data_IF_585080984677
#
_entry.id   IF_585080984677
#
_cell.length_a   1.000
_cell.length_b   1.000
_cell.length_c   1.000
_cell.angle_alpha   90.00
_cell.angle_beta   90.00
_cell.angle_gamma   90.00
#
_symmetry.space_group_name_H-M   'P 1'
#
loop_
_entity.id
_entity.type
_entity.pdbx_description
1 polymer ?
#
# COMPACT_ATOMS: atom_id res chain seq x y z
N UNK A 1 0.79 8.12 -29.30
CA UNK A 1 1.74 8.47 -28.05
C UNK A 1 1.99 7.19 -27.62
N UNK A 2 3.37 6.66 -27.43
CA UNK A 2 3.52 5.54 -26.84
C UNK A 2 3.83 5.73 -25.27
N UNK A 3 3.26 4.72 -24.31
CA UNK A 3 2.62 4.61 -23.00
C UNK A 3 2.55 3.22 -22.85
N UNK A 4 2.99 3.44 -21.25
CA UNK A 4 2.55 1.42 -20.55
C UNK A 4 2.34 2.21 -19.46
N UNK A 5 0.90 1.91 -19.05
CA UNK A 5 0.75 1.47 -17.51
C UNK A 5 1.16 0.00 -16.93
N UNK A 6 2.06 0.47 -15.89
CA UNK A 6 1.94 -0.49 -15.01
C UNK A 6 1.46 -0.98 -13.25
N UNK A 7 1.67 -2.13 -13.21
CA UNK A 7 1.37 -2.26 -11.66
C UNK A 7 2.37 -2.92 -10.35
N UNK A 8 2.53 -2.60 -10.03
CA UNK A 8 4.17 -2.87 -9.41
C UNK A 8 3.81 -3.44 -8.05
N UNK A 9 4.52 -4.33 -7.24
CA UNK A 9 4.65 -4.47 -6.19
C UNK A 9 5.65 -4.01 -5.51
N UNK A 10 6.11 -3.38 -4.54
CA UNK A 10 6.80 -2.97 -3.84
C UNK A 10 6.99 -3.85 -2.20
N UNK A 11 8.25 -4.83 -2.28
CA UNK A 11 8.70 -5.77 -1.18
C UNK A 11 9.59 -5.00 -0.08
N UNK A 12 8.65 -4.71 1.26
CA UNK A 12 9.18 -3.52 2.25
C UNK A 12 10.47 -4.30 2.65
N UNK A 13 10.56 -5.87 2.60
CA UNK A 13 11.95 -6.35 3.03
C UNK A 13 12.89 -6.23 2.42
N UNK A 14 12.99 -5.75 0.96
CA UNK A 14 14.30 -4.78 0.48
C UNK A 14 15.23 -3.90 0.94
N UNK A 15 15.95 -3.90 1.15
CA UNK A 15 16.67 -3.29 1.67
C UNK A 15 16.51 -1.41 1.02
N UNK A 16 16.55 -1.41 -0.33
CA UNK A 16 16.35 -0.35 -1.23
C UNK A 16 15.05 0.13 -0.60
N UNK A 17 13.76 -0.59 -0.55
CA UNK A 17 12.26 -0.10 -0.10
C UNK A 17 12.58 0.40 1.66
N UNK A 18 13.29 0.12 2.72
CA UNK A 18 13.59 0.61 3.47
C UNK A 18 12.97 1.68 3.94
N UNK A 19 13.38 2.81 3.35
CA UNK A 19 13.09 4.27 3.54
C UNK A 19 11.21 4.65 3.87
N UNK A 20 10.24 3.04 3.32
CA UNK A 20 9.26 3.22 3.12
C UNK A 20 8.49 2.47 4.70
N UNK A 21 9.21 1.85 5.41
CA UNK A 21 9.09 1.30 6.47
C UNK A 21 8.84 2.00 8.15
N UNK A 22 10.08 2.74 8.14
CA UNK A 22 10.73 2.98 9.00
C UNK A 22 9.54 3.58 10.11
N UNK A 23 9.19 3.21 11.79
CA UNK A 23 8.63 3.43 12.84
C UNK A 23 9.94 3.52 13.58
N UNK A 24 9.92 4.96 14.09
CA UNK A 24 10.32 5.73 15.33
C UNK A 24 9.92 5.03 16.40
N UNK A 25 10.76 4.52 17.60
CA UNK A 25 9.80 3.69 18.89
C UNK A 25 10.01 5.02 19.71
N UNK A 26 8.83 5.97 19.59
CA UNK A 26 7.84 7.34 19.89
C UNK A 26 8.89 8.19 20.28
N UNK A 27 10.57 8.31 20.28
CA UNK A 27 11.34 10.10 21.12
C UNK A 27 11.49 10.51 19.78
N UNK A 28 11.30 10.32 18.66
CA UNK A 28 11.22 11.24 17.56
C UNK A 28 10.49 11.55 16.76
N UNK A 29 9.01 12.43 16.76
CA UNK A 29 7.72 12.59 15.71
C UNK A 29 8.35 13.00 14.57
N UNK A 30 9.09 12.61 14.09
CA UNK A 30 8.83 12.96 12.71
C UNK A 30 9.69 11.58 11.42
N UNK A 31 9.69 10.45 11.96
CA UNK A 31 9.71 8.96 11.32
C UNK A 31 8.65 8.45 11.31
N UNK A 32 7.80 8.66 10.78
CA UNK A 32 6.38 7.81 9.92
C UNK A 32 6.77 7.32 9.24
N UNK A 33 5.89 6.06 8.75
CA UNK A 33 6.39 4.67 7.55
C UNK A 33 5.04 5.55 6.58
N UNK A 34 5.27 5.14 4.88
CA UNK A 34 4.33 5.64 4.69
C UNK A 34 2.78 5.27 4.82
N UNK A 35 2.84 3.77 5.23
CA UNK A 35 1.54 3.57 5.52
C UNK A 35 1.17 4.91 6.57
N UNK A 36 1.52 4.91 7.65
CA UNK A 36 1.21 5.72 8.43
C UNK A 36 0.60 7.05 8.49
N UNK A 37 1.63 7.80 7.45
CA UNK A 37 1.26 9.14 6.45
C UNK A 37 0.29 8.84 6.04
N UNK A 38 -0.04 7.61 4.80
CA UNK A 38 -1.54 7.82 4.02
C UNK A 38 -2.70 7.01 5.23
N UNK A 39 -2.43 6.31 6.54
CA UNK A 39 -3.79 6.65 6.85
C UNK A 39 -4.12 7.24 7.84
N UNK A 40 -3.47 8.22 8.38
CA UNK A 40 -3.25 9.50 8.94
C UNK A 40 -4.08 10.78 8.37
N UNK A 41 -3.37 10.91 6.83
CA UNK A 41 -3.96 11.65 6.17
C UNK A 41 -5.19 11.20 5.54
N UNK A 42 -5.73 10.17 5.52
CA UNK A 42 -7.28 9.85 5.39
C UNK A 42 -7.81 9.95 6.55
N UNK A 43 -7.24 9.30 7.79
CA UNK A 43 -8.67 10.15 8.93
C UNK A 43 -8.72 11.56 9.22
N UNK A 44 -7.43 12.31 8.80
CA UNK A 44 -7.66 13.88 9.36
C UNK A 44 -8.25 14.32 7.74
N UNK A 45 -8.78 13.33 6.97
CA UNK A 45 -9.48 14.07 5.61
C UNK A 45 -8.44 14.82 4.69
N UNK A 46 -7.21 14.81 4.95
CA UNK A 46 -6.52 15.62 3.88
C UNK A 46 -6.03 13.99 2.92
N UNK A 47 -6.37 13.30 2.66
CA UNK A 47 -6.74 12.29 1.85
C UNK A 47 -8.27 12.05 1.68
N UNK A 48 -8.61 12.72 0.47
CA UNK A 48 -10.47 12.10 0.38
C UNK A 48 -10.45 11.04 -0.75
N UNK A 49 -9.58 11.26 -1.40
CA UNK A 49 -9.24 10.08 -2.58
C UNK A 49 -9.21 8.91 -3.00
N UNK A 50 -9.77 7.64 -1.81
CA UNK A 50 -9.46 6.31 -1.46
C UNK A 50 -10.44 5.46 -1.88
N UNK A 51 -10.22 4.45 -2.27
CA UNK A 51 -11.05 3.52 -3.45
C UNK A 51 -10.38 1.83 -2.99
N UNK A 52 -11.31 1.33 -3.31
CA UNK A 52 -11.21 -0.18 -3.77
C UNK A 52 -10.66 -0.78 -4.48
N UNK A 53 -10.68 -0.70 -5.33
CA UNK A 53 -9.78 -1.03 -6.80
C UNK A 53 -9.09 0.00 -7.32
N UNK A 54 -7.96 -0.74 -7.92
CA UNK A 54 -7.00 -0.03 -8.61
C UNK A 54 -6.92 1.02 -9.86
N UNK A 55 -8.42 0.79 -10.21
CA UNK A 55 -8.73 1.52 -11.26
C UNK A 55 -9.60 2.83 -11.06
N UNK A 56 -9.71 2.93 -9.74
CA UNK A 56 -10.36 4.03 -8.66
C UNK A 56 -11.91 4.68 -9.54
N UNK A 57 -12.38 3.08 -9.47
CA UNK A 57 -13.64 3.09 -9.53
C UNK A 57 -14.98 3.22 -8.54
N UNK A 58 -14.42 2.65 -7.43
CA UNK A 58 -15.36 2.15 -6.05
C UNK A 58 -15.15 3.20 -4.96
N UNK A 59 -15.35 4.55 -4.89
CA UNK A 59 -14.48 5.20 -3.57
C UNK A 59 -14.94 4.34 -2.29
N UNK A 60 -14.20 4.59 -1.63
CA UNK A 60 -14.48 3.92 -0.29
C UNK A 60 -14.73 5.19 0.75
N UNK A 61 -15.85 4.89 1.50
CA UNK A 61 -16.42 5.48 3.06
C UNK A 61 -15.08 5.45 4.20
N UNK A 62 -14.94 6.39 5.05
CA UNK A 62 -14.33 6.28 5.99
C UNK A 62 -14.35 4.96 7.30
N UNK A 63 -15.75 4.66 7.27
CA UNK A 63 -16.24 3.33 7.72
C UNK A 63 -16.37 2.27 7.27
N UNK A 64 -15.73 1.98 6.07
CA UNK A 64 -15.56 1.05 5.32
C UNK A 64 -13.55 0.58 5.17
N UNK A 65 -13.12 1.85 5.46
CA UNK A 65 -11.49 1.86 5.20
C UNK A 65 -11.29 1.53 7.05
N UNK A 66 -11.92 2.13 7.57
CA UNK A 66 -11.79 1.64 9.31
C UNK A 66 -12.18 -0.29 9.61
N UNK A 67 -13.33 -0.43 8.56
CA UNK A 67 -13.28 -2.48 8.78
C UNK A 67 -12.44 -2.93 8.30
N UNK A 68 -11.53 -2.61 7.15
CA UNK A 68 -9.79 -2.62 6.47
C UNK A 68 -9.37 -2.85 6.95
N UNK A 69 -9.10 -1.57 8.18
CA UNK A 69 -7.65 -1.56 8.74
C UNK A 69 -7.72 -1.67 10.26
N UNK A 70 -8.96 -2.29 10.54
CA UNK A 70 -9.30 -2.36 11.88
C UNK A 70 -10.65 -3.31 12.45
N UNK A 71 -10.76 -4.23 13.42
CA UNK A 71 -11.56 -4.64 13.81
C UNK A 71 -11.88 -4.49 15.46
N UNK A 72 -13.13 -4.22 15.74
CA UNK A 72 -13.51 -4.40 17.00
C UNK A 72 -14.10 -5.85 17.78
N UNK A 73 -13.06 -6.34 18.62
CA UNK A 73 -13.50 -7.16 19.04
C UNK A 73 -14.57 -7.18 20.30
N UNK A 74 -15.77 -7.19 21.16
CA UNK A 74 -16.45 -7.53 21.75
C UNK A 74 -16.46 -8.59 22.67
N UNK A 75 -16.24 -8.86 24.43
CA UNK A 75 -15.83 -10.22 25.01
C UNK A 75 -17.22 -10.61 25.32
N UNK A 76 -17.59 -12.01 25.26
CA UNK A 76 -18.68 -12.51 25.75
C UNK A 76 -19.44 -12.33 27.17
N UNK A 77 -18.49 -11.25 28.08
CA UNK A 77 -18.88 -11.50 29.22
C UNK A 77 -19.34 -9.74 29.01
N UNK A 78 -19.01 -8.79 28.11
CA UNK A 78 -19.56 -7.66 27.73
C UNK A 78 -21.29 -8.03 26.99
N UNK A 79 -21.03 -8.47 26.00
CA UNK A 79 -22.30 -9.35 25.24
C UNK A 79 -23.39 -10.07 26.72
N UNK A 80 -22.61 -10.59 27.68
CA UNK A 80 -23.50 -10.85 28.55
C UNK A 80 -24.31 -9.55 29.41
N UNK A 81 -23.47 -8.87 30.17
CA UNK A 81 -23.20 -7.75 30.56
C UNK A 81 -24.47 -6.91 30.06
N UNK A 82 -24.51 -6.43 28.85
CA UNK A 82 -25.15 -5.78 28.11
C UNK A 82 -26.62 -6.76 28.09
N UNK A 83 -26.42 -7.49 27.78
CA UNK A 83 -27.67 -8.64 27.24
C UNK A 83 -28.98 -8.74 28.47
N UNK A 84 -28.02 -8.95 29.59
CA UNK A 84 -28.53 -8.44 31.20
C UNK A 84 -29.43 -7.32 31.61
N UNK A 85 -28.92 -6.37 30.81
CA UNK A 85 -29.79 -5.22 31.23
C UNK A 85 -28.84 -4.36 32.30
N UNK A 86 -27.95 -4.88 32.51
CA UNK A 86 -26.75 -4.88 33.60
C UNK A 86 -26.57 -3.00 33.24
N UNK A 87 -25.87 -2.20 34.09
CA UNK A 87 -25.56 -0.96 33.36
C UNK A 87 -23.69 -0.99 33.29
N UNK A 88 -23.43 -0.62 31.88
CA UNK A 88 -22.14 -1.01 31.33
C UNK A 88 -21.57 0.47 31.57
N UNK A 89 -20.46 0.55 32.24
CA UNK A 89 -19.37 1.59 32.67
C UNK A 89 -18.27 1.64 31.50
N UNK A 90 -17.80 2.77 31.30
CA UNK A 90 -16.51 2.94 31.09
C UNK A 90 -15.39 1.89 30.83
N UNK A 91 -15.01 1.18 32.11
CA UNK A 91 -14.17 0.61 32.25
C UNK A 91 -14.79 -1.03 32.33
N UNK A 92 -15.88 -0.95 31.84
CA UNK A 92 -16.77 -2.44 31.21
C UNK A 92 -16.13 -2.33 29.72
N UNK A 93 -16.58 -1.53 29.40
CA UNK A 93 -16.39 -1.45 27.56
C UNK A 93 -15.01 -1.38 27.37
N UNK A 94 -14.06 -0.69 27.80
CA UNK A 94 -12.60 -0.95 27.70
C UNK A 94 -12.27 -2.15 28.35
N UNK A 95 -12.30 -2.99 29.30
CA UNK A 95 -12.08 -4.03 29.51
C UNK A 95 -12.63 -5.46 28.73
N UNK A 96 -13.92 -5.02 28.22
CA UNK A 96 -14.32 -6.31 27.08
C UNK A 96 -14.66 -5.89 25.85
N UNK A 97 -13.65 -4.80 25.71
CA UNK A 97 -13.24 -4.35 24.25
C UNK A 97 -11.86 -4.98 23.67
N UNK A 98 -11.24 -5.37 22.69
CA UNK A 98 -10.24 -5.65 21.95
C UNK A 98 -10.21 -4.98 20.52
N UNK A 99 -9.13 -4.21 20.14
CA UNK A 99 -9.43 -3.44 19.01
C UNK A 99 -8.05 -3.64 18.66
N UNK A 100 -8.10 -4.71 17.68
CA UNK A 100 -7.45 -5.07 16.28
C UNK A 100 -7.39 -4.13 15.37
N UNK A 101 -6.14 -3.32 14.89
CA UNK A 101 -5.55 -2.83 14.19
C UNK A 101 -4.32 -2.83 13.17
N UNK A 102 -4.24 -2.83 11.97
CA UNK A 102 -3.35 -2.80 11.45
C UNK A 102 -2.18 -1.76 11.42
N UNK A 103 -1.16 -2.00 12.33
CA UNK A 103 -0.26 -1.71 12.14
C UNK A 103 1.02 -0.99 11.41
N UNK A 104 1.73 -0.03 10.55
CA UNK A 104 2.78 0.19 9.75
C UNK A 104 3.30 -1.61 10.03
N UNK A 105 4.29 -2.26 11.16
CA UNK A 105 4.67 -3.47 11.07
C UNK A 105 4.00 -4.51 10.27
N UNK A 106 2.66 -4.22 10.17
CA UNK A 106 2.01 -5.48 9.54
C UNK A 106 2.04 -5.22 7.78
N UNK A 107 2.48 -4.42 7.55
CA UNK A 107 2.04 -3.31 6.21
C UNK A 107 3.61 -4.12 5.53
N UNK A 108 3.47 -5.01 4.85
CA UNK A 108 4.79 -5.74 4.25
C UNK A 108 5.14 -5.31 2.78
N UNK A 109 3.90 -5.31 2.25
CA UNK A 109 3.98 -5.04 0.45
C UNK A 109 3.43 -3.86 0.06
N UNK A 110 3.78 -3.06 -0.70
CA UNK A 110 3.11 -2.01 -1.32
C UNK A 110 2.74 -2.15 -2.62
N UNK A 111 1.76 -1.66 -3.07
CA UNK A 111 1.20 -1.59 -4.76
C UNK A 111 1.37 -0.42 -4.68
N UNK A 112 1.84 -0.47 -6.01
CA UNK A 112 1.82 1.17 -7.17
C UNK A 112 1.37 0.86 -8.52
N UNK A 113 0.45 1.91 -8.61
CA UNK A 113 0.28 2.02 -10.48
C UNK A 113 0.69 3.46 -11.05
N UNK A 114 1.73 3.16 -12.02
CA UNK A 114 2.17 4.44 -12.66
C UNK A 114 2.37 3.46 -14.10
N UNK A 115 2.43 5.37 -14.74
CA UNK A 115 2.33 5.31 -16.12
C UNK A 115 4.01 5.51 -16.76
N UNK A 116 4.58 4.94 -17.77
CA UNK A 116 5.50 5.51 -18.58
C UNK A 116 4.94 6.14 -19.74
N UNK A 117 5.54 7.57 -20.17
CA UNK A 117 5.13 8.07 -21.35
C UNK A 117 6.27 8.84 -21.71
N UNK A 118 6.35 8.92 -23.09
CA UNK A 118 7.49 10.19 -23.81
C UNK A 118 6.77 11.53 -23.58
N UNK A 119 7.28 12.24 -22.91
CA UNK A 119 7.08 13.59 -23.23
C UNK A 119 7.62 14.18 -24.24
N UNK A 120 6.57 14.91 -25.39
CA UNK A 120 7.04 15.38 -26.62
C UNK A 120 7.58 17.14 -26.38
N UNK A 121 7.72 17.08 -25.55
CA UNK A 121 8.09 18.87 -24.80
C UNK A 121 9.63 18.89 -25.04
N UNK A 122 9.84 17.46 -24.21
CA UNK A 122 11.44 17.37 -23.67
C UNK A 122 11.88 16.18 -24.62
N UNK A 123 11.22 15.15 -25.33
CA UNK A 123 11.60 13.96 -26.24
C UNK A 123 12.08 13.32 -25.04
N UNK A 124 11.79 13.00 -23.68
CA UNK A 124 12.13 12.49 -22.57
C UNK A 124 11.03 11.13 -21.85
N UNK A 125 11.67 10.42 -21.68
CA UNK A 125 10.99 9.51 -21.05
C UNK A 125 10.50 10.02 -19.64
N UNK A 126 9.63 9.88 -18.95
CA UNK A 126 9.16 10.45 -17.80
C UNK A 126 7.81 8.99 -17.54
N UNK A 127 8.47 9.16 -15.84
CA UNK A 127 7.02 7.96 -14.98
C UNK A 127 6.23 8.97 -14.03
N UNK A 128 4.85 8.69 -14.66
CA UNK A 128 3.90 9.50 -13.62
C UNK A 128 3.65 8.25 -12.39
N UNK A 129 3.38 8.38 -11.53
CA UNK A 129 2.57 8.07 -10.33
C UNK A 129 1.04 8.12 -10.46
N UNK A 130 0.31 7.38 -10.50
CA UNK A 130 -1.35 7.50 -10.15
C UNK A 130 -1.62 6.92 -9.30
N UNK A 131 -1.37 5.81 -8.83
CA UNK A 131 -1.68 5.78 -7.15
C UNK A 131 -1.07 4.60 -6.45
N UNK A 132 -1.28 4.25 -4.83
CA UNK A 132 -0.45 3.54 -4.57
C UNK A 132 -1.32 3.25 -3.23
N UNK A 133 -1.13 1.78 -3.34
CA UNK A 133 -1.87 0.94 -2.27
C UNK A 133 -1.17 0.25 -1.12
N UNK A 134 -1.66 0.40 0.30
CA UNK A 134 -1.04 -0.16 1.52
C UNK A 134 -1.76 -2.23 1.24
N UNK A 135 -0.89 -3.03 1.58
CA UNK A 135 -0.82 -4.08 1.46
C UNK A 135 -0.72 -4.74 3.06
N UNK A 136 -1.67 -5.83 3.03
CA UNK A 136 -1.45 -6.24 4.99
C UNK A 136 -2.31 -7.63 4.99
N UNK A 137 -2.15 -7.93 6.14
CA UNK A 137 -3.15 -9.03 6.72
C UNK A 137 -4.34 -8.87 6.60
N UNK A 138 -5.41 -8.75 6.32
CA UNK A 138 -7.04 -8.68 6.63
C UNK A 138 -6.82 -8.85 8.09
N UNK A 139 -7.69 -7.79 8.72
CA UNK A 139 -7.82 -7.67 10.23
C UNK A 139 -8.74 -8.31 10.33
N UNK A 140 -9.74 -8.76 9.81
CA UNK A 140 -11.37 -9.62 10.21
C UNK A 140 -10.77 -10.78 10.27
N UNK A 141 -9.55 -11.57 10.27
CA UNK A 141 -8.74 -12.74 10.12
C UNK A 141 -8.45 -12.94 10.96
N UNK A 142 -7.48 -11.55 11.80
CA UNK A 142 -6.85 -11.30 12.47
C UNK A 142 -7.58 -11.83 14.09
N UNK A 143 -7.17 -12.67 15.00
CA UNK A 143 -7.45 -13.25 16.60
C UNK A 143 -8.61 -14.51 16.06
N UNK A 144 -9.22 -14.93 15.06
CA UNK A 144 -10.06 -15.97 14.49
C UNK A 144 -9.50 -17.18 15.66
N UNK A 145 -10.36 -18.50 15.89
CA UNK A 145 -10.16 -19.12 16.69
C UNK A 145 -10.72 -20.16 15.62
N UNK A 146 -10.00 -21.09 14.82
CA UNK A 146 -10.68 -22.54 14.29
C UNK A 146 -11.00 -23.31 14.86
N UNK A 147 -11.79 -24.24 13.91
CA UNK A 147 -12.55 -25.64 15.40
C UNK A 147 -11.86 -26.74 15.49
N UNK A 148 -10.40 -25.98 15.49
CA UNK A 148 -9.61 -27.13 16.11
C UNK A 148 -8.62 -26.32 16.87
N UNK A 149 -9.02 -24.93 17.56
CA UNK A 149 -8.33 -24.42 18.64
C UNK A 149 -7.80 -23.84 18.45
N UNK A 150 -6.78 -23.75 17.36
CA UNK A 150 -5.69 -22.81 16.78
C UNK A 150 -6.17 -21.70 16.07
N UNK A 151 -5.08 -20.42 16.13
CA UNK A 151 -5.78 -19.34 15.34
C UNK A 151 -5.66 -19.47 13.64
N UNK A 152 -6.49 -19.08 13.43
CA UNK A 152 -6.63 -19.09 11.86
C UNK A 152 -5.93 -18.24 11.25
N UNK A 153 -4.55 -18.53 11.13
CA UNK A 153 -3.79 -18.34 10.35
C UNK A 153 -4.15 -17.89 8.68
N UNK A 154 -4.44 -16.81 8.40
CA UNK A 154 -4.95 -16.68 6.50
C UNK A 154 -3.93 -16.88 5.74
N UNK A 155 -2.80 -17.75 6.32
CA UNK A 155 -1.40 -17.36 5.83
C UNK A 155 -0.79 -16.32 5.44
N UNK A 156 0.32 -16.29 4.25
CA UNK A 156 0.76 -15.01 3.81
C UNK A 156 0.00 -14.14 3.01
N UNK A 157 -1.42 -14.49 2.97
CA UNK A 157 -2.34 -13.94 1.79
C UNK A 157 -2.69 -12.33 2.36
N UNK A 158 -1.99 -11.27 2.34
CA UNK A 158 -1.95 -10.08 1.72
C UNK A 158 -2.92 -9.53 1.32
N UNK A 159 -3.66 -8.59 1.73
CA UNK A 159 -4.90 -7.71 0.88
C UNK A 159 -4.54 -6.52 0.77
N UNK A 160 -5.57 -5.66 -0.59
CA UNK A 160 -5.60 -4.00 -0.69
C UNK A 160 -6.00 -3.58 0.85
N UNK A 161 -5.47 -3.08 1.40
CA UNK A 161 -6.36 -2.15 1.93
C UNK A 161 -6.98 -0.98 1.34
N UNK A 162 -6.14 -0.55 1.10
CA UNK A 162 -6.81 0.22 0.53
C UNK A 162 -5.90 1.06 -0.77
N UNK A 163 -6.91 2.08 -1.58
CA UNK A 163 -6.10 2.58 -2.81
C UNK A 163 -6.16 4.21 -3.11
N UNK A 164 -5.20 4.65 -2.74
CA UNK A 164 -4.94 6.04 -2.68
C UNK A 164 -4.29 6.63 -3.79
N UNK A 165 -5.61 7.62 -4.73
CA UNK A 165 -5.21 8.56 -5.84
C UNK A 165 -3.99 9.20 -5.45
N UNK A 166 -2.85 9.16 -5.99
CA UNK A 166 -1.66 9.83 -5.86
C UNK A 166 -1.82 11.56 -6.09
N UNK A 167 -2.31 11.84 -6.80
CA UNK A 167 -2.52 13.43 -7.06
C UNK A 167 -3.28 14.27 -5.87
N UNK A 168 -4.06 13.67 -5.08
CA UNK A 168 -4.78 13.69 -4.21
C UNK A 168 -3.83 13.71 -2.71
N UNK A 169 -3.19 12.71 -2.36
CA UNK A 169 -2.39 12.69 -1.36
C UNK A 169 -0.61 13.41 -1.57
N UNK A 170 -0.43 13.70 -2.79
CA UNK A 170 0.68 14.74 -2.85
C UNK A 170 1.13 15.83 -2.44
N UNK A 171 0.13 16.70 -1.87
CA UNK A 171 0.32 18.26 -0.99
C UNK A 171 1.18 17.35 0.29
N UNK A 172 0.50 16.00 0.85
CA UNK A 172 0.75 15.39 2.09
C UNK A 172 2.42 14.98 1.78
N UNK A 173 2.45 14.09 1.21
CA UNK A 173 3.63 13.76 0.99
C UNK A 173 5.05 14.33 0.21
N UNK A 174 4.14 15.51 -0.28
CA UNK A 174 5.55 16.70 -0.26
C UNK A 174 5.90 16.99 0.80
N UNK A 175 5.28 17.07 1.77
CA UNK A 175 5.88 17.93 3.22
C UNK A 175 6.23 16.66 4.22
N UNK A 176 6.30 15.11 3.77
CA UNK A 176 6.46 14.36 4.96
C UNK A 176 8.37 13.75 4.37
N UNK A 177 9.21 14.43 5.19
CA UNK A 177 10.49 13.61 5.19
C UNK A 177 10.32 12.06 5.46
N UNK A 178 11.31 11.64 4.20
CA UNK A 178 11.79 9.96 4.48
C UNK A 178 12.56 10.79 5.82
N UNK A 179 12.94 9.77 6.45
CA UNK A 179 14.10 9.28 7.59
C UNK A 179 14.97 8.91 7.11
N UNK A 180 16.69 9.37 7.35
CA UNK A 180 17.34 8.99 6.68
C UNK A 180 18.64 8.82 7.79
N UNK A 181 19.10 7.59 8.56
CA UNK A 181 19.91 7.81 9.15
C UNK A 181 21.64 8.00 9.16
N UNK A 182 21.92 8.28 7.90
CA UNK A 182 22.70 8.69 7.34
C UNK A 182 23.41 10.43 7.08
N UNK A 183 22.03 10.84 7.43
CA UNK A 183 21.91 12.26 7.17
C UNK A 183 20.20 12.73 7.45
N UNK A 184 20.61 13.05 8.53
CA UNK A 184 19.38 13.62 9.80
C UNK A 184 18.99 15.52 9.08
N UNK A 185 19.67 15.77 8.42
CA UNK A 185 19.44 17.30 7.70
C UNK A 185 18.69 16.96 6.59
N UNK A 186 18.28 15.65 5.59
CA UNK A 186 17.94 15.45 4.41
C UNK A 186 16.31 15.86 4.52
N UNK A 187 16.05 16.92 3.73
CA UNK A 187 15.26 17.32 3.33
C UNK A 187 14.47 16.82 2.09
N UNK A 188 14.58 15.65 1.69
CA UNK A 188 14.32 14.41 0.93
C UNK A 188 12.98 13.60 0.84
N UNK A 189 11.83 14.26 0.46
CA UNK A 189 10.16 13.22 1.11
C UNK A 189 9.79 12.56 0.05
N UNK A 190 8.50 12.01 0.77
CA UNK A 190 7.90 10.57 0.12
C UNK A 190 7.53 11.11 -1.46
N UNK A 191 7.19 12.49 -1.73
CA UNK A 191 6.80 12.47 -3.12
C UNK A 191 8.38 12.52 -3.98
N UNK A 192 9.41 13.15 -3.54
CA UNK A 192 11.09 12.68 -4.35
C UNK A 192 11.07 11.57 -4.84
N UNK A 193 11.25 10.89 -3.71
CA UNK A 193 11.62 9.58 -3.63
C UNK A 193 10.60 8.25 -4.81
N UNK A 194 9.56 8.83 -4.62
CA UNK A 194 8.33 7.80 -5.08
C UNK A 194 8.69 8.53 -6.48
N UNK A 195 8.41 9.84 -7.25
CA UNK A 195 8.51 10.40 -8.57
C UNK A 195 9.68 9.98 -9.06
N UNK A 196 10.64 10.09 -8.27
CA UNK A 196 11.68 9.72 -8.75
C UNK A 196 12.36 8.12 -9.12
N UNK A 197 11.17 7.32 -8.37
CA UNK A 197 11.27 5.82 -8.72
C UNK A 197 12.33 5.09 -7.55
N UNK A 198 12.90 6.08 -6.44
CA UNK A 198 13.99 5.33 -5.63
C UNK A 198 13.02 4.07 -4.84
N UNK A 199 12.93 3.07 -5.32
CA UNK A 199 12.61 2.15 -4.89
C UNK A 199 12.77 0.55 -6.04
N UNK A 200 12.77 -0.68 -5.40
CA UNK A 200 12.64 -1.68 -6.10
C UNK A 200 11.29 -1.75 -6.44
N UNK A 201 11.08 -2.99 -7.37
CA UNK A 201 9.49 -3.41 -7.67
C UNK A 201 9.83 -4.34 -8.49
N UNK A 202 8.52 -5.13 -8.12
CA UNK A 202 8.09 -6.42 -9.57
C UNK A 202 6.97 -6.00 -10.38
N UNK A 203 6.75 -5.85 -11.63
CA UNK A 203 5.62 -5.52 -12.32
C UNK A 203 4.72 -6.72 -12.30
N UNK A 204 3.73 -6.27 -11.86
CA UNK A 204 2.59 -8.14 -11.83
C UNK A 204 1.31 -7.76 -12.52
N UNK A 205 1.25 -6.39 -13.20
CA UNK A 205 0.32 -6.13 -14.45
C UNK A 205 0.50 -5.20 -14.92
N UNK A 206 0.13 -5.12 -16.25
CA UNK A 206 0.17 -4.11 -17.07
C UNK A 206 -0.47 -3.74 -18.67
N UNK A 207 -0.88 -2.42 -19.20
CA UNK A 207 -1.73 -2.27 -20.27
C UNK A 207 -0.93 -2.60 -21.78
N UNK A 208 0.55 -3.18 -21.20
CA UNK A 208 0.65 -3.24 -23.10
C UNK A 208 0.28 -4.21 -23.88
N UNK A 209 -0.33 -3.75 -25.00
CA UNK A 209 -1.08 -4.66 -26.02
C UNK A 209 -0.53 -6.33 -26.87
N UNK A 210 0.91 -6.16 -25.72
CA UNK A 210 1.27 -8.21 -26.18
C UNK A 210 0.79 -8.95 -24.87
N UNK A 211 0.33 -8.62 -24.04
CA UNK A 211 0.03 -9.15 -22.61
C UNK A 211 -0.79 -8.44 -21.60
N UNK A 212 -2.15 -8.19 -22.06
CA UNK A 212 -3.10 -7.09 -21.11
C UNK A 212 -3.31 -7.63 -19.78
N UNK A 213 -3.07 -7.21 -18.92
CA UNK A 213 -3.90 -8.07 -17.59
C UNK A 213 -2.56 -8.22 -16.78
N UNK A 214 -3.18 -9.15 -15.49
CA UNK A 214 -2.33 -9.82 -14.64
C UNK A 214 -1.46 -10.82 -14.87
N UNK A 215 -0.20 -10.80 -14.77
CA UNK A 215 0.99 -11.98 -14.99
C UNK A 215 0.28 -13.15 -14.78
N UNK A 216 0.35 -13.46 -13.49
CA UNK A 216 -0.44 -14.47 -12.68
C UNK A 216 -1.84 -15.07 -13.45
N UNK A 217 -2.64 -14.24 -14.43
CA UNK A 217 -3.63 -14.81 -15.24
C UNK A 217 -3.06 -15.55 -16.79
N UNK A 218 -2.05 -15.60 -17.51
CA UNK A 218 -1.43 -16.15 -18.27
C UNK A 218 -0.57 -16.91 -18.04
N UNK A 219 0.40 -16.41 -16.78
CA UNK A 219 1.40 -17.39 -16.36
C UNK A 219 1.20 -17.97 -14.94
N UNK A 220 0.10 -18.96 -14.75
CA UNK A 220 -0.43 -19.78 -13.49
C UNK A 220 1.10 -20.14 -13.22
N UNK A 221 0.91 -20.62 -11.66
CA UNK A 221 1.56 -20.98 -10.56
C UNK A 221 2.94 -21.36 -11.09
N UNK A 222 3.67 -20.64 -11.48
CA UNK A 222 5.35 -20.43 -11.98
C UNK A 222 5.87 -18.98 -11.81
N UNK A 223 6.47 -18.82 -10.25
CA UNK A 223 6.86 -17.81 -10.03
C UNK A 223 8.27 -17.01 -10.47
N UNK A 224 8.69 -18.10 -11.35
CA UNK A 224 10.19 -18.12 -12.42
C UNK A 224 10.28 -17.23 -13.23
N UNK A 225 8.79 -17.87 -14.08
CA UNK A 225 8.42 -17.36 -15.18
C UNK A 225 7.45 -16.31 -15.61
N UNK A 226 6.77 -15.84 -14.10
CA UNK A 226 6.05 -14.38 -13.98
C UNK A 226 7.25 -13.62 -13.37
N UNK A 227 8.63 -13.74 -12.59
CA UNK A 227 9.19 -12.79 -12.92
C UNK A 227 10.26 -12.46 -14.10
N UNK A 228 10.25 -13.55 -14.65
CA UNK A 228 11.00 -12.89 -16.61
C UNK A 228 10.40 -12.56 -17.09
N UNK A 229 9.01 -12.68 -16.98
CA UNK A 229 7.55 -11.46 -17.79
C UNK A 229 7.87 -10.07 -17.17
N UNK A 230 8.11 -10.17 -15.83
CA UNK A 230 8.00 -8.65 -15.30
C UNK A 230 9.48 -7.62 -15.28
N UNK A 231 10.89 -9.02 -15.60
CA UNK A 231 11.67 -8.41 -16.53
C UNK A 231 11.59 -8.30 -17.79
N UNK A 232 10.91 -8.39 -18.73
CA UNK A 232 10.74 -8.64 -20.50
C UNK A 232 9.69 -7.27 -20.48
N UNK A 233 8.98 -6.92 -19.52
CA UNK A 233 7.78 -5.19 -19.63
C UNK A 233 9.15 -4.42 -19.21
N UNK A 234 10.00 -4.60 -18.06
CA UNK A 234 10.95 -3.40 -17.55
C UNK A 234 11.60 -3.33 -18.43
N UNK A 235 12.22 -4.04 -19.51
CA UNK A 235 13.25 -4.34 -20.83
C UNK A 235 12.58 -3.39 -22.11
N UNK A 236 11.26 -3.95 -21.90
CA UNK A 236 10.11 -3.01 -23.29
C UNK A 236 10.16 -2.08 -22.68
N UNK A 237 10.29 -1.24 -21.59
CA UNK A 237 10.26 0.22 -21.63
C UNK A 237 11.10 0.72 -21.14
N UNK A 238 12.33 0.25 -21.02
CA UNK A 238 13.72 0.79 -21.19
C UNK A 238 14.12 1.14 -22.62
N UNK A 239 13.49 -0.27 -23.42
CA UNK A 239 13.18 -0.26 -25.45
C UNK A 239 12.40 0.85 -25.80
N UNK A 240 11.06 1.45 -25.11
CA UNK A 240 10.36 2.11 -25.21
C UNK A 240 11.78 3.68 -25.22
N UNK A 241 12.73 3.92 -24.44
CA UNK A 241 13.26 4.88 -24.37
C UNK A 241 14.34 4.89 -25.34
N UNK A 242 15.25 3.87 -25.62
CA UNK A 242 16.31 3.50 -26.39
C UNK A 242 15.60 4.19 -28.14
N UNK A 243 14.65 3.46 -28.13
CA UNK A 243 14.07 4.05 -29.46
C UNK A 243 13.96 5.04 -29.88
N UNK A 244 13.62 6.27 -28.72
CA UNK A 244 14.18 7.51 -29.10
C UNK A 244 15.33 8.52 -29.08
N UNK A 245 16.14 7.41 -28.90
CA UNK A 245 17.99 8.54 -29.06
C UNK A 245 18.30 7.55 -30.20
N UNK A 246 17.61 6.92 -31.09
CA UNK A 246 18.04 6.03 -32.31
C UNK A 246 17.64 6.36 -32.90
N UNK A 247 17.65 8.40 -33.23
CA UNK A 247 17.07 8.98 -34.74
C UNK A 247 17.85 9.86 -35.68
#
# INVERSE_FOLDING_TARGET
MKSIVVWEIIDMNDKLNQPFYHNSDGLVSQNKSLYQILIDGIRSGKIAEVYDDELFTNRLEMEEIQKRTSKLVVSDELIDKINSGATVTEADKKAGTDVYETKSEDVKLLKIKGMWYIDKRDAQMKYRLIGIAAMGKDPQTMGVIGGDGELVDSGDDYIDLFWVYYPNARPLLANAVVFNNQNLSSDITYDDILNARRFSSIIYKSDSGLGNGVIKDYIPNNADEQLEESERLKAQILQMENDMWNY
#
